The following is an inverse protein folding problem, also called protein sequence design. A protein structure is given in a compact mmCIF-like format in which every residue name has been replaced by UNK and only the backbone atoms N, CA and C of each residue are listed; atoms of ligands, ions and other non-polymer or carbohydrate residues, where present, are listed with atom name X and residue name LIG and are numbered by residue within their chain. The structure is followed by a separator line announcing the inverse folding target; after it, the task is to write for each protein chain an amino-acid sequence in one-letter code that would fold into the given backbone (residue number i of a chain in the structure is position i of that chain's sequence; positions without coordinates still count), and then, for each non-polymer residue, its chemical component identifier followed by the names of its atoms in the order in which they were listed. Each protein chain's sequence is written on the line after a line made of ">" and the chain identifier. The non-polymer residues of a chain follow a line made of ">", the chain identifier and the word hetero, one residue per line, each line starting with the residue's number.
data_IF_859712971694
#
_entry.id   IF_859712971694
#
_cell.length_a   1.000
_cell.length_b   1.000
_cell.length_c   1.000
_cell.angle_alpha   90.00
_cell.angle_beta   90.00
_cell.angle_gamma   90.00
#
_symmetry.space_group_name_H-M   'P 1'
#
loop_
_entity.id
_entity.type
_entity.pdbx_description
1 polymer ?
#
# COMPACT_ATOMS: atom_id res chain seq x y z
N UNK A 1 23.17 1.91 -19.25
CA UNK A 1 23.01 2.93 -18.20
C UNK A 1 23.93 3.62 -17.62
N UNK A 2 23.83 5.17 -17.25
CA UNK A 2 24.75 6.34 -17.13
C UNK A 2 25.05 5.85 -15.15
N UNK A 3 26.46 5.91 -14.40
CA UNK A 3 26.41 5.76 -13.71
C UNK A 3 26.46 7.10 -12.71
N UNK A 4 24.72 7.17 -12.03
CA UNK A 4 24.87 8.72 -11.09
C UNK A 4 23.30 9.95 -11.38
N UNK A 5 22.39 8.64 -12.56
CA UNK A 5 21.53 9.61 -13.00
C UNK A 5 20.17 8.55 -12.77
N UNK A 6 19.98 8.82 -10.95
CA UNK A 6 18.84 8.04 -10.95
C UNK A 6 17.08 8.97 -10.98
N UNK A 7 16.13 8.70 -11.90
CA UNK A 7 15.36 9.68 -12.10
C UNK A 7 14.48 10.05 -11.19
N UNK A 8 14.82 11.41 -10.32
CA UNK A 8 13.77 11.85 -9.15
C UNK A 8 12.67 12.04 -9.61
N UNK A 9 11.47 10.91 -8.81
CA UNK A 9 10.05 11.25 -9.32
C UNK A 9 9.68 12.23 -8.16
N UNK A 10 9.20 13.73 -8.77
CA UNK A 10 8.41 14.83 -7.58
C UNK A 10 7.23 15.22 -8.63
N UNK A 11 6.35 14.97 -7.31
CA UNK A 11 4.58 15.24 -7.96
C UNK A 11 4.25 15.96 -6.42
N UNK A 12 3.03 16.98 -6.92
CA UNK A 12 2.21 17.75 -6.14
C UNK A 12 1.23 16.14 -5.31
N UNK A 13 1.55 16.29 -3.78
CA UNK A 13 0.43 15.79 -2.83
C UNK A 13 -0.79 16.11 -2.85
N UNK A 14 -1.99 15.36 -3.48
CA UNK A 14 -3.28 15.65 -3.71
C UNK A 14 -4.06 16.21 -2.31
N UNK A 15 -4.18 15.81 -1.57
CA UNK A 15 -4.18 16.37 -0.51
C UNK A 15 -3.82 17.73 -0.06
N UNK A 16 -2.34 18.51 0.04
CA UNK A 16 -1.81 19.12 0.69
C UNK A 16 -1.13 20.14 -0.03
N UNK A 17 -1.76 19.96 -1.70
CA UNK A 17 -1.03 20.51 -2.72
C UNK A 17 0.73 21.07 -2.32
N UNK A 18 1.28 20.30 -1.89
CA UNK A 18 2.93 20.40 -1.49
C UNK A 18 3.79 19.41 -2.25
N UNK A 19 4.75 19.52 -2.62
CA UNK A 19 5.78 18.91 -3.24
C UNK A 19 6.10 17.70 -1.96
N UNK A 20 5.76 16.28 -3.18
CA UNK A 20 6.43 15.20 -2.60
C UNK A 20 7.92 14.62 -3.85
N UNK A 21 8.79 14.85 -3.05
CA UNK A 21 10.40 13.52 -3.71
C UNK A 21 10.20 12.29 -3.16
N UNK A 22 9.73 11.47 -4.31
CA UNK A 22 10.41 9.86 -3.90
C UNK A 22 11.68 9.78 -3.82
N UNK A 23 11.89 8.61 -2.42
CA UNK A 23 13.15 8.26 -2.44
C UNK A 23 13.35 6.47 -2.50
N UNK A 24 14.45 6.46 -3.00
CA UNK A 24 14.74 4.92 -3.56
C UNK A 24 15.65 3.82 -1.98
N UNK A 25 14.27 3.59 -2.11
CA UNK A 25 14.82 2.73 -0.87
C UNK A 25 15.06 0.77 -1.30
N UNK A 26 16.25 0.76 -1.09
CA UNK A 26 16.57 -1.18 -1.41
C UNK A 26 15.86 -2.03 -1.30
N UNK A 27 15.55 -1.71 -0.21
CA UNK A 27 14.07 -2.98 0.46
C UNK A 27 12.65 -2.54 0.03
N UNK A 28 12.46 -1.58 -0.14
CA UNK A 28 10.67 -1.44 0.06
C UNK A 28 10.80 -0.60 -1.79
N UNK A 29 11.39 -0.50 -2.48
CA UNK A 29 11.42 0.20 -3.85
C UNK A 29 11.45 1.45 -3.13
N UNK A 30 10.68 2.83 -4.38
CA UNK A 30 10.70 4.02 -4.50
C UNK A 30 9.51 4.38 -3.43
N UNK A 31 9.61 5.23 -2.13
CA UNK A 31 8.27 5.41 -1.51
C UNK A 31 8.34 6.80 -0.82
N UNK A 32 7.73 7.28 -0.53
CA UNK A 32 7.60 8.18 0.61
C UNK A 32 6.91 8.67 1.82
N UNK A 33 6.85 8.79 2.94
CA UNK A 33 6.30 9.30 4.07
C UNK A 33 6.41 10.88 4.05
N UNK A 34 5.07 11.22 3.37
CA UNK A 34 4.52 12.80 3.22
C UNK A 34 4.07 13.14 4.47
N UNK A 35 4.59 13.34 5.75
CA UNK A 35 4.24 13.95 6.95
C UNK A 35 3.27 13.55 7.46
N UNK A 36 2.62 12.50 7.71
CA UNK A 36 0.87 12.39 8.01
C UNK A 36 0.10 12.51 7.27
N UNK A 37 0.46 13.22 6.07
CA UNK A 37 -0.42 13.62 5.16
C UNK A 37 -1.07 12.35 4.63
N UNK A 38 -0.23 11.57 3.77
CA UNK A 38 -0.52 10.34 3.16
C UNK A 38 1.10 9.61 2.66
N UNK A 39 1.01 8.21 2.75
CA UNK A 39 2.20 7.48 2.30
C UNK A 39 1.92 7.62 0.72
N UNK A 40 3.40 7.00 0.08
CA UNK A 40 3.38 7.20 -1.23
C UNK A 40 4.24 6.36 -1.66
N UNK A 41 4.15 4.66 -2.91
CA UNK A 41 4.94 3.91 -3.34
C UNK A 41 4.85 3.63 -4.74
N UNK A 42 6.07 3.16 -5.33
CA UNK A 42 6.27 3.31 -7.03
C UNK A 42 5.50 1.39 -7.60
N UNK A 43 4.31 1.48 -8.20
CA UNK A 43 4.11 -0.23 -8.89
C UNK A 43 4.90 -0.03 -9.93
N UNK A 44 6.46 -0.12 -10.49
CA UNK A 44 7.21 -0.56 -11.17
C UNK A 44 6.79 -1.17 -12.75
N UNK A 45 6.57 -2.78 -12.48
CA UNK A 45 5.35 -3.52 -12.32
C UNK A 45 3.67 -3.12 -12.35
N UNK A 46 2.96 -3.24 -13.71
CA UNK A 46 1.91 -3.00 -13.35
C UNK A 46 1.13 -5.13 -13.46
N UNK A 47 0.03 -5.05 -12.17
CA UNK A 47 -0.36 -6.44 -12.19
C UNK A 47 -0.70 -6.94 -14.21
N UNK A 48 -0.81 -8.23 -13.86
CA UNK A 48 -1.54 -8.50 -15.80
C UNK A 48 -2.77 -9.33 -15.18
N UNK A 49 -3.83 -9.06 -15.80
CA UNK A 49 -4.99 -9.63 -15.71
C UNK A 49 -5.36 -10.60 -17.16
N UNK A 50 -5.14 -11.27 -17.14
CA UNK A 50 -4.59 -12.84 -17.90
C UNK A 50 -4.01 -11.95 -19.03
N UNK A 51 -4.26 -12.39 -20.06
CA UNK A 51 -3.42 -11.59 -21.04
C UNK A 51 -3.41 -10.08 -21.42
N UNK A 52 -4.58 -9.70 -20.56
CA UNK A 52 -4.21 -7.76 -20.43
C UNK A 52 -3.13 -7.05 -19.90
N UNK A 53 -2.48 -6.37 -20.60
CA UNK A 53 -1.83 -5.40 -19.65
C UNK A 53 -2.28 -4.25 -19.68
N UNK A 54 -3.17 -3.70 -18.26
CA UNK A 54 -4.01 -2.50 -17.98
C UNK A 54 -2.56 -1.08 -17.56
N UNK A 55 -2.98 -0.10 -18.38
CA UNK A 55 -2.52 1.12 -18.07
C UNK A 55 -2.52 1.19 -16.34
N UNK A 56 -1.32 0.97 -15.78
CA UNK A 56 -1.29 1.49 -13.92
C UNK A 56 -1.01 2.85 -14.27
N UNK A 57 -1.05 4.12 -12.93
CA UNK A 57 -0.44 5.19 -12.34
C UNK A 57 0.77 4.32 -12.48
N UNK A 58 1.91 5.47 -12.18
CA UNK A 58 3.03 5.01 -11.41
C UNK A 58 3.40 4.95 -9.95
N UNK A 59 2.87 6.16 -9.35
CA UNK A 59 2.54 6.38 -7.89
C UNK A 59 1.08 6.07 -7.23
N UNK A 60 1.33 5.36 -6.14
CA UNK A 60 0.10 4.43 -5.40
C UNK A 60 0.21 5.49 -4.75
N UNK A 61 -1.29 5.81 -3.50
CA UNK A 61 -1.71 5.91 -1.98
C UNK A 61 -1.32 5.02 -1.38
N UNK A 62 -0.80 5.05 -0.02
CA UNK A 62 -0.22 3.23 0.19
C UNK A 62 -1.47 3.90 1.66
N UNK A 63 -2.49 2.66 1.87
CA UNK A 63 -3.52 2.70 2.66
C UNK A 63 -3.36 1.47 3.38
N UNK A 64 -2.72 1.75 4.69
CA UNK A 64 -2.35 0.56 5.81
C UNK A 64 -3.97 0.49 6.31
N UNK A 65 -4.07 -0.74 6.43
CA UNK A 65 -5.51 -1.41 7.15
C UNK A 65 -5.18 -1.06 9.11
N UNK A 66 -6.27 -1.21 9.76
CA UNK A 66 -5.91 -1.19 11.21
C UNK A 66 -5.55 -2.40 11.53
N UNK A 67 -5.36 -3.61 10.75
CA UNK A 67 -4.76 -4.48 11.20
C UNK A 67 -3.33 -4.44 10.72
N UNK A 68 -3.10 -4.57 9.34
CA UNK A 68 -1.53 -4.52 9.13
C UNK A 68 -0.88 -3.06 10.18
N UNK A 69 -1.77 -2.19 10.61
CA UNK A 69 -1.08 -1.22 11.69
C UNK A 69 -0.96 -1.83 13.29
N UNK A 70 -2.04 -3.06 13.68
CA UNK A 70 -1.72 -3.69 14.50
C UNK A 70 -0.62 -4.63 14.45
N UNK A 71 -0.74 -5.57 13.56
CA UNK A 71 -0.01 -6.68 13.14
C UNK A 71 1.90 -5.95 13.44
N UNK A 72 2.12 -4.60 12.51
CA UNK A 72 3.34 -4.27 12.70
C UNK A 72 3.55 -3.66 14.53
N UNK A 73 2.54 -3.36 15.06
CA UNK A 73 2.67 -2.87 16.59
C UNK A 73 2.74 -4.03 17.24
N UNK A 74 1.85 -5.08 17.05
CA UNK A 74 3.13 -6.19 17.98
C UNK A 74 4.26 -6.55 18.11
N UNK A 75 4.47 -6.24 16.26
CA UNK A 75 5.63 -6.94 16.37
C UNK A 75 7.12 -6.13 16.58
N UNK A 76 6.45 -4.77 16.66
CA UNK A 76 7.65 -3.52 17.33
C UNK A 76 7.31 -3.45 19.00
N UNK A 77 6.29 -4.15 19.46
CA UNK A 77 6.16 -4.61 20.97
C UNK A 77 6.99 -5.75 21.68
N UNK A 78 6.81 -6.94 20.77
CA UNK A 78 8.23 -7.61 20.85
C UNK A 78 9.44 -7.06 20.81
N UNK A 79 9.82 -6.29 19.85
CA UNK A 79 11.07 -6.00 20.03
C UNK A 79 11.44 -4.80 21.06
N UNK A 80 10.70 -4.37 21.58
CA UNK A 80 10.79 -3.44 23.01
C UNK A 80 10.56 -4.09 23.83
N UNK A 81 10.06 -5.49 23.84
CA UNK A 81 10.49 -6.63 24.96
C UNK A 81 11.75 -6.94 25.61
N UNK A 82 12.41 -7.20 23.99
CA UNK A 82 13.99 -8.04 23.84
C UNK A 82 15.27 -6.95 23.67
N UNK A 83 14.90 -5.53 23.53
CA UNK A 83 16.16 -4.41 23.59
C UNK A 83 16.58 -3.87 24.14
N UNK A 84 17.58 -3.61 24.84
CA UNK A 84 18.39 -3.52 25.89
C UNK A 84 18.70 -2.19 26.12
N UNK A 85 18.87 -1.66 24.29
CA UNK A 85 18.93 -0.05 24.38
C UNK A 85 18.16 0.61 24.74
N UNK A 86 18.03 1.85 25.71
CA UNK A 86 17.34 2.71 26.05
C UNK A 86 16.90 3.94 25.04
N UNK A 87 17.99 3.93 23.99
CA UNK A 87 17.65 4.92 22.87
C UNK A 87 16.93 4.31 21.81
N UNK A 88 17.54 3.13 21.50
CA UNK A 88 16.55 2.16 20.35
C UNK A 88 15.16 1.77 21.02
N UNK A 89 15.28 1.36 22.25
CA UNK A 89 13.72 1.04 22.51
C UNK A 89 12.81 2.61 22.32
N UNK A 90 13.79 3.62 22.87
CA UNK A 90 12.50 4.69 22.87
C UNK A 90 11.81 5.34 21.63
N UNK A 91 13.29 5.13 20.36
CA UNK A 91 12.66 5.51 18.85
C UNK A 91 11.55 3.86 18.80
N UNK A 92 11.33 2.77 18.89
CA UNK A 92 10.42 1.77 18.90
C UNK A 92 9.39 2.51 19.56
N UNK A 93 9.22 2.53 20.42
CA UNK A 93 7.88 3.12 21.17
C UNK A 93 7.63 4.33 20.83
N UNK A 94 8.40 4.97 20.42
CA UNK A 94 7.53 6.26 19.53
C UNK A 94 7.38 5.92 17.79
N UNK A 95 8.20 4.78 17.63
CA UNK A 95 7.30 3.87 16.09
C UNK A 95 5.67 3.76 16.79
N UNK A 96 5.73 2.75 17.44
CA UNK A 96 4.76 2.35 17.92
C UNK A 96 3.19 3.28 18.35
N UNK A 97 3.33 4.38 19.24
CA UNK A 97 2.75 5.07 18.90
C UNK A 97 2.14 6.28 17.88
N UNK A 98 3.10 6.54 17.02
CA UNK A 98 2.78 7.19 15.66
C UNK A 98 2.08 6.17 14.58
N UNK A 99 2.48 4.67 14.44
CA UNK A 99 1.10 4.05 14.23
C UNK A 99 0.15 4.00 14.99
N UNK A 100 0.02 3.50 16.10
CA UNK A 100 -1.34 3.75 16.85
C UNK A 100 -2.03 5.01 16.46
N UNK A 101 -2.02 6.24 16.63
CA UNK A 101 -2.27 7.33 16.03
C UNK A 101 -3.05 7.49 14.54
N UNK A 102 -2.44 6.18 13.59
CA UNK A 102 -2.57 6.25 12.55
C UNK A 102 -4.35 5.27 12.36
N UNK A 103 -4.58 4.79 13.36
CA UNK A 103 -5.79 3.26 13.59
C UNK A 103 -7.17 4.59 13.16
N UNK A 104 -7.94 4.17 12.31
CA UNK A 104 -9.42 4.13 11.55
C UNK A 104 -8.71 5.41 10.48
N UNK A 105 -7.52 5.53 10.34
CA UNK A 105 -6.98 6.91 8.65
C UNK A 105 -7.41 6.72 7.89
N UNK A 106 -7.34 5.30 7.74
CA UNK A 106 -8.03 4.62 6.00
C UNK A 106 -8.99 4.60 5.83
N UNK A 107 -10.12 4.45 6.72
CA UNK A 107 -11.37 4.66 6.73
C UNK A 107 -12.07 6.16 6.10
N UNK A 108 -11.59 6.78 6.75
CA UNK A 108 -12.13 8.12 6.94
C UNK A 108 -11.38 8.57 5.84
N UNK A 109 -10.50 8.87 5.33
CA UNK A 109 -10.21 9.31 3.76
C UNK A 109 -10.49 8.41 2.15
N UNK A 110 -11.44 7.47 2.52
CA UNK A 110 -11.84 6.71 1.18
C UNK A 110 -12.67 8.06 0.34
N UNK A 111 -13.68 8.69 0.53
CA UNK A 111 -14.19 9.30 -0.23
C UNK A 111 -13.29 10.58 -0.89
N UNK A 112 -12.23 11.22 -0.02
CA UNK A 112 -11.39 12.09 -0.60
C UNK A 112 -10.21 11.42 -1.98
N UNK A 113 -9.97 10.47 -0.85
CA UNK A 113 -9.33 9.33 -1.99
C UNK A 113 -9.98 8.80 -3.14
N UNK A 114 -11.09 8.45 -3.00
CA UNK A 114 -12.01 8.21 -4.58
C UNK A 114 -11.72 8.81 -5.49
N UNK A 115 -12.32 10.58 -5.22
CA UNK A 115 -11.88 11.42 -6.13
C UNK A 115 -10.77 11.98 -6.70
N UNK A 116 -9.83 11.59 -5.77
CA UNK A 116 -8.30 11.42 -6.11
C UNK A 116 -7.75 10.84 -7.58
N UNK A 117 -8.31 9.35 -6.88
CA UNK A 117 -7.77 8.28 -8.14
C UNK A 117 -9.10 8.59 -9.51
N UNK A 118 -10.28 9.13 -9.73
CA UNK A 118 -11.16 9.64 -10.63
C UNK A 118 -10.17 10.60 -11.70
N UNK A 119 -9.19 10.82 -11.27
CA UNK A 119 -7.75 11.96 -12.17
C UNK A 119 -7.40 10.80 -12.96
N UNK A 120 -7.28 9.14 -12.39
CA UNK A 120 -6.00 8.50 -13.29
C UNK A 120 -4.54 8.99 -12.94
N UNK A 121 -4.18 10.04 -12.72
CA UNK A 121 -2.52 10.21 -12.13
C UNK A 121 -1.94 9.51 -11.01
N UNK A 122 -2.71 8.85 -9.81
CA UNK A 122 -2.64 8.14 -9.01
C UNK A 122 -3.40 6.84 -9.26
N UNK A 123 -2.99 5.67 -8.01
CA UNK A 123 -3.88 4.58 -7.54
C UNK A 123 -3.70 4.46 -5.90
N UNK A 124 -4.67 3.71 -5.29
CA UNK A 124 -4.69 3.50 -3.80
C UNK A 124 -3.80 1.93 -4.09
N UNK A 125 -2.99 1.48 -3.35
CA UNK A 125 -2.42 0.48 -2.69
C UNK A 125 -2.91 -0.03 -1.31
N UNK A 126 -3.66 -0.72 -1.01
CA UNK A 126 -4.45 -1.16 0.14
C UNK A 126 -3.09 -2.10 0.52
N UNK A 127 -2.70 -2.21 2.11
CA UNK A 127 -1.94 -2.95 2.72
C UNK A 127 -2.77 -3.56 3.87
N UNK A 128 -3.09 -4.89 3.35
CA UNK A 128 -4.06 -5.07 4.35
C UNK A 128 -3.91 -6.01 5.55
N UNK A 129 -1.71 -6.95 5.00
CA UNK A 129 -1.48 -7.30 6.07
C UNK A 129 -0.07 -7.45 5.62
N UNK A 130 1.10 -8.05 5.94
CA UNK A 130 2.65 -8.25 5.67
C UNK A 130 2.55 -9.05 4.65
N UNK A 131 1.72 -10.21 4.06
CA UNK A 131 1.84 -10.39 2.44
C UNK A 131 0.43 -10.29 1.60
N UNK A 132 -0.52 -9.62 1.76
CA UNK A 132 -1.77 -9.47 1.14
C UNK A 132 -2.33 -7.78 1.33
N UNK A 133 -2.81 -7.77 0.00
CA UNK A 133 -3.66 -5.91 -0.45
C UNK A 133 -3.79 -5.97 -1.65
N UNK A 134 -4.47 -5.04 -2.09
CA UNK A 134 -4.60 -4.76 -3.12
C UNK A 134 -4.40 -3.20 -3.82
N UNK A 135 -4.53 -3.25 -5.40
CA UNK A 135 -4.37 -2.23 -5.90
C UNK A 135 -5.59 -1.59 -6.64
N UNK A 136 -5.73 -0.43 -6.84
CA UNK A 136 -6.78 -0.07 -7.07
C UNK A 136 -6.53 1.40 -7.85
N UNK A 137 -7.32 1.43 -9.28
CA UNK A 137 -6.94 2.97 -10.01
C UNK A 137 -8.41 3.31 -11.14
N UNK A 138 -7.60 4.05 -11.78
CA UNK A 138 -8.51 4.24 -12.95
C UNK A 138 -7.50 4.24 -14.14
N UNK A 139 -8.49 3.00 -15.16
CA UNK A 139 -8.36 3.18 -16.51
C UNK A 139 -8.82 4.01 -17.20
N UNK A 140 -9.25 4.13 -18.41
CA UNK A 140 -9.75 5.26 -19.44
C UNK A 140 -11.19 5.13 -19.04
N UNK A 141 -12.23 4.14 -18.96
CA UNK A 141 -13.41 4.17 -18.66
C UNK A 141 -14.09 3.46 -17.72
N UNK A 142 -13.02 2.61 -16.76
CA UNK A 142 -13.23 1.99 -15.62
C UNK A 142 -11.95 2.00 -14.95
N UNK A 143 -12.83 1.67 -13.19
CA UNK A 143 -11.66 1.76 -12.51
C UNK A 143 -11.78 0.28 -12.24
N UNK A 144 -9.99 -0.04 -11.87
CA UNK A 144 -9.35 -1.45 -12.05
C UNK A 144 -9.17 -1.68 -10.61
N UNK A 145 -9.66 -2.76 -9.92
CA UNK A 145 -8.97 -3.42 -8.89
C UNK A 145 -8.69 -4.46 -8.88
N UNK A 146 -7.18 -5.07 -8.42
CA UNK A 146 -6.53 -6.06 -8.06
C UNK A 146 -5.45 -6.57 -6.74
N UNK A 147 -6.10 -7.37 -6.09
CA UNK A 147 -5.43 -7.86 -4.75
C UNK A 147 -3.77 -8.68 -5.15
N UNK A 148 -3.46 -8.73 -4.34
CA UNK A 148 -2.15 -9.19 -4.86
C UNK A 148 -1.71 -10.44 -3.31
N UNK A 149 -1.03 -11.03 -3.10
CA UNK A 149 -0.57 -11.86 -2.19
C UNK A 149 -0.75 -13.59 -2.27
N UNK A 150 -0.32 -14.04 -0.93
CA UNK A 150 -1.43 -15.89 -1.06
C UNK A 150 -2.58 -15.70 -0.54
N UNK A 151 -4.01 -14.59 -1.50
CA UNK A 151 -5.10 -14.44 -1.46
C UNK A 151 -5.75 -16.31 -2.02
N UNK A 152 -6.65 -16.58 -1.42
CA UNK A 152 -7.05 -18.12 -1.13
C UNK A 152 -8.28 -18.41 -2.36
N UNK A 153 -8.92 -17.03 -3.01
CA UNK A 153 -9.96 -16.76 -4.11
C UNK A 153 -9.37 -16.19 -5.28
N UNK A 154 -9.08 -16.45 -6.50
CA UNK A 154 -8.64 -15.50 -7.44
C UNK A 154 -9.47 -14.58 -7.79
N UNK A 155 -11.39 -15.53 -8.44
CA UNK A 155 -12.58 -14.35 -8.85
C UNK A 155 -12.84 -13.44 -7.37
N UNK A 156 -12.56 -13.63 -6.29
CA UNK A 156 -12.18 -12.57 -5.71
C UNK A 156 -11.54 -11.27 -5.41
N UNK A 157 -10.48 -11.80 -6.15
CA UNK A 157 -8.84 -10.80 -6.38
C UNK A 157 -9.65 -9.58 -7.19
N UNK A 158 -10.38 -9.44 -8.03
CA UNK A 158 -10.24 -8.39 -9.33
C UNK A 158 -11.78 -8.38 -9.25
N UNK A 159 -11.68 -6.80 -9.71
CA UNK A 159 -12.76 -5.19 -10.13
C UNK A 159 -12.06 -4.99 -11.49
N UNK A 160 -13.41 -5.13 -12.51
CA UNK A 160 -13.32 -4.07 -13.73
C UNK A 160 -14.71 -3.56 -13.85
N UNK A 161 -14.90 -2.28 -13.22
CA UNK A 161 -16.28 -1.44 -13.15
C UNK A 161 -16.44 0.15 -13.52
N UNK A 162 -17.32 0.52 -14.15
CA UNK A 162 -17.39 2.03 -14.21
C UNK A 162 -18.27 2.65 -12.75
N UNK A 163 -18.58 1.98 -11.61
CA UNK A 163 -19.24 2.28 -10.64
C UNK A 163 -18.52 2.75 -9.79
N UNK A 164 -18.78 3.78 -8.82
CA UNK A 164 -17.89 4.30 -7.38
C UNK A 164 -17.96 3.74 -6.66
N UNK A 165 -19.39 3.30 -5.94
CA UNK A 165 -20.18 2.53 -5.12
C UNK A 165 -19.43 1.17 -5.23
N UNK A 166 -19.34 0.53 -6.61
CA UNK A 166 -18.25 -0.63 -6.49
C UNK A 166 -17.07 -0.83 -6.18
N UNK A 167 -16.75 0.76 -6.79
CA UNK A 167 -15.29 0.34 -6.07
C UNK A 167 -14.55 0.81 -4.94
N UNK A 168 -15.95 1.49 -4.00
CA UNK A 168 -15.85 2.02 -2.37
C UNK A 168 -15.89 0.90 -1.60
N UNK A 169 -16.87 -0.20 -2.60
CA UNK A 169 -16.57 -1.19 -1.20
C UNK A 169 -16.12 -2.42 -2.14
N UNK A 170 -15.16 -2.44 -3.06
CA UNK A 170 -13.87 -2.92 -2.92
C UNK A 170 -12.90 -2.41 -2.49
N UNK A 171 -12.66 -1.23 -2.32
CA UNK A 171 -11.45 -0.70 -1.07
C UNK A 171 -11.48 -1.01 -0.02
N UNK A 172 -13.05 -0.70 1.03
CA UNK A 172 -13.82 -1.55 2.35
C UNK A 172 -13.51 -2.77 2.47
N UNK A 173 -13.86 -3.76 1.40
CA UNK A 173 -13.49 -4.96 1.48
C UNK A 173 -11.70 -5.11 1.90
N UNK A 174 -11.04 -4.59 1.22
CA UNK A 174 -9.39 -4.78 1.25
C UNK A 174 -8.46 -4.03 2.19
N UNK A 175 -9.41 -3.11 3.12
CA UNK A 175 -8.80 -2.10 4.00
C UNK A 175 -9.54 -3.18 5.43
N UNK A 176 -10.33 -4.32 5.30
CA UNK A 176 -10.90 -4.95 6.27
C UNK A 176 -10.59 -6.47 6.09
N UNK A 177 -9.69 -6.52 4.70
CA UNK A 177 -9.27 -7.90 4.51
C UNK A 177 -8.50 -8.84 5.86
N UNK A 178 -8.78 -9.58 6.26
CA UNK A 178 -8.75 -10.58 7.45
C UNK A 178 -8.27 -12.12 6.82
N UNK A 179 -7.02 -12.61 6.31
CA UNK A 179 -7.16 -13.77 7.06
C UNK A 179 -5.63 -14.14 7.89
N UNK A 180 -6.02 -15.12 8.89
CA UNK A 180 -5.59 -14.77 10.08
C UNK A 180 -4.39 -16.32 10.36
N UNK A 181 -4.26 -16.72 11.08
CA UNK A 181 -3.23 -18.07 11.61
C UNK A 181 -3.02 -19.10 10.19
N UNK A 182 -3.96 -18.93 8.95
CA UNK A 182 -3.66 -19.77 7.37
C UNK A 182 -2.22 -19.55 7.11
N UNK A 183 -1.81 -18.50 7.19
CA UNK A 183 -0.59 -17.41 6.80
C UNK A 183 0.64 -18.59 7.29
N UNK A 184 0.92 -19.01 8.24
CA UNK A 184 1.46 -20.00 8.99
C UNK A 184 1.48 -21.26 7.86
N UNK A 185 2.12 -21.28 6.64
CA UNK A 185 2.10 -22.57 5.81
C UNK A 185 2.76 -22.36 4.73
N UNK A 186 2.84 -21.21 3.91
CA UNK A 186 3.76 -21.58 2.41
C UNK A 186 4.21 -20.44 2.31
N UNK A 187 5.57 -20.57 2.05
CA UNK A 187 6.71 -19.55 1.89
C UNK A 187 6.29 -18.44 1.20
N UNK A 188 6.84 -17.35 0.81
CA UNK A 188 6.84 -16.42 0.36
C UNK A 188 7.75 -16.27 -0.95
N UNK A 189 7.41 -15.58 -1.80
CA UNK A 189 7.86 -15.23 -3.13
C UNK A 189 8.56 -16.50 -3.86
N UNK A 190 8.64 -16.78 -5.38
CA UNK A 190 9.20 -17.91 -5.96
C UNK A 190 10.70 -16.51 -6.16
N UNK A 191 11.90 -17.51 -5.89
CA UNK A 191 13.03 -17.01 -6.59
C UNK A 191 13.06 -17.56 -7.83
N UNK A 192 14.04 -16.33 -8.11
CA UNK A 192 14.36 -16.69 -9.71
C UNK A 192 15.33 -17.77 -10.17
N UNK A 193 14.65 -18.46 -10.97
CA UNK A 193 15.58 -19.51 -11.38
C UNK A 193 17.24 -19.13 -11.56
N UNK A 194 17.77 -20.19 -11.44
CA UNK A 194 19.28 -19.87 -11.18
C UNK A 194 19.76 -20.39 -12.95
#
# INVERSE_FOLDING_TARGET
>A
MQIGFEPKIVFLCPLCHKDVEMIYSRTEGWIADHGGCLNFSVMRKPPTIGENEFRTPLVFIDLESDFAIREAVEGLRSLVSEEEDLSKRSKIEAGIKRLESKIGFAEKRIPELLDVIKGGTFGLRIVSGRSAGALVWRGVEKFVGISYGNVQNEEEGLMLTSQEEETKGFILKWIHYWDGPKLVGKKAFPQPDL
#
